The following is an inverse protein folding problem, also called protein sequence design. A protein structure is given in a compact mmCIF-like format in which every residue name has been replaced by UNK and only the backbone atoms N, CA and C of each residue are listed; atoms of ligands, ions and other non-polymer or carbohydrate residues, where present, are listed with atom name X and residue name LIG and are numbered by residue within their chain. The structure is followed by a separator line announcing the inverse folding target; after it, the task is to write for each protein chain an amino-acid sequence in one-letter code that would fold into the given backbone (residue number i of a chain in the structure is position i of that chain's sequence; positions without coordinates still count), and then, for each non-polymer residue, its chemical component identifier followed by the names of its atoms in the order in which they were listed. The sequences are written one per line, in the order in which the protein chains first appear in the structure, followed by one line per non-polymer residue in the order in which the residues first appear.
data_IF_210414131089
#
_entry.id   IF_210414131089
#
_cell.length_a   1.000
_cell.length_b   1.000
_cell.length_c   1.000
_cell.angle_alpha   90.00
_cell.angle_beta   90.00
_cell.angle_gamma   90.00
#
_symmetry.space_group_name_H-M   'P 1'
#
loop_
_entity.id
_entity.type
_entity.pdbx_description
1 polymer ?
#
# COMPACT_ATOMS: atom_id res chain seq x y z
N UNK A 1 -19.86 -3.93 -4.72
CA UNK A 1 -19.05 -4.96 -5.20
C UNK A 1 -18.32 -5.76 -3.63
N UNK A 2 -17.96 -6.81 -3.65
CA UNK A 2 -17.21 -7.55 -2.81
C UNK A 2 -16.01 -6.49 -2.63
N UNK A 3 -15.13 -6.53 -1.38
CA UNK A 3 -14.21 -5.59 -1.47
C UNK A 3 -13.06 -6.27 -2.54
N UNK A 4 -12.88 -7.48 -2.31
CA UNK A 4 -11.37 -8.84 -3.04
C UNK A 4 -12.12 -8.76 -4.25
N UNK A 5 -13.49 -8.52 -4.83
CA UNK A 5 -13.41 -8.14 -6.37
C UNK A 5 -12.97 -7.08 -6.71
N UNK A 6 -13.29 -5.84 -6.45
CA UNK A 6 -12.81 -4.41 -6.87
C UNK A 6 -11.26 -4.63 -6.55
N UNK A 7 -10.77 -4.66 -5.21
CA UNK A 7 -9.25 -5.31 -5.29
C UNK A 7 -8.74 -5.98 -6.82
N UNK A 8 -9.00 -7.42 -7.26
CA UNK A 8 -8.35 -7.99 -7.74
C UNK A 8 -8.67 -7.31 -9.42
N UNK A 9 -10.06 -6.37 -9.51
CA UNK A 9 -10.09 -5.44 -10.98
C UNK A 9 -9.06 -4.36 -11.35
N UNK A 10 -9.01 -3.68 -9.74
CA UNK A 10 -7.81 -2.31 -9.46
C UNK A 10 -6.49 -3.08 -10.05
N UNK A 11 -5.55 -4.35 -9.36
CA UNK A 11 -4.76 -4.82 -10.07
C UNK A 11 -4.42 -4.60 -11.47
N UNK A 12 -5.41 -5.72 -11.95
CA UNK A 12 -5.48 -6.15 -13.59
C UNK A 12 -5.34 -4.61 -14.19
N UNK A 13 -5.99 -4.00 -13.86
CA UNK A 13 -5.72 -2.16 -14.24
C UNK A 13 -4.31 -1.92 -14.52
N UNK A 14 -3.86 -1.63 -13.11
CA UNK A 14 -2.01 -1.52 -13.43
C UNK A 14 -1.43 -1.82 -13.54
N UNK A 15 -1.73 -3.24 -13.58
CA UNK A 15 -0.27 -4.17 -14.49
C UNK A 15 -0.92 -4.65 -15.93
N UNK A 16 -2.59 -4.10 -16.17
CA UNK A 16 -2.36 -3.60 -18.24
C UNK A 16 -1.79 -2.33 -18.13
N UNK A 17 -2.15 -1.28 -17.26
CA UNK A 17 -1.16 0.14 -17.96
C UNK A 17 0.20 0.35 -17.72
N UNK A 18 1.19 -0.62 -16.77
CA UNK A 18 2.57 -0.94 -16.66
C UNK A 18 2.70 -1.42 -17.86
N UNK A 19 2.07 -2.57 -17.86
CA UNK A 19 2.74 -3.44 -19.38
C UNK A 19 2.60 -2.67 -20.87
N UNK A 20 1.63 -1.53 -20.88
CA UNK A 20 0.98 -0.97 -22.20
C UNK A 20 0.43 -1.74 -22.58
N UNK A 21 -0.45 -2.37 -22.26
CA UNK A 21 -1.41 -3.45 -22.40
C UNK A 21 -3.32 -2.87 -22.53
N UNK A 22 -3.85 -3.15 -24.11
CA UNK A 22 -5.17 -2.36 -24.21
C UNK A 22 -6.26 -3.27 -23.60
N UNK A 23 -5.68 -5.03 -23.51
CA UNK A 23 -6.61 -6.08 -23.25
C UNK A 23 -6.07 -7.13 -21.89
N UNK A 24 -6.51 -7.38 -21.04
CA UNK A 24 -6.51 -8.41 -19.79
C UNK A 24 -7.59 -9.37 -19.65
N UNK A 25 -7.24 -10.27 -19.16
CA UNK A 25 -7.88 -11.31 -18.68
C UNK A 25 -8.31 -11.70 -17.15
N UNK A 26 -9.74 -11.55 -16.24
CA UNK A 26 -9.35 -12.15 -15.15
C UNK A 26 -10.55 -14.05 -15.10
N UNK A 27 -9.95 -14.73 -14.88
CA UNK A 27 -10.50 -15.33 -14.48
C UNK A 27 -10.25 -16.09 -12.99
N UNK A 28 -12.07 -16.55 -12.67
CA UNK A 28 -12.28 -17.11 -11.33
C UNK A 28 -12.40 -18.59 -11.32
N UNK A 29 -11.88 -19.11 -12.42
CA UNK A 29 -12.34 -20.28 -12.52
C UNK A 29 -13.70 -20.84 -12.72
N UNK A 30 -14.42 -20.16 -12.38
CA UNK A 30 -15.70 -19.99 -12.37
C UNK A 30 -16.27 -19.55 -13.72
N UNK A 31 -15.55 -18.33 -13.66
CA UNK A 31 -16.28 -17.34 -14.66
C UNK A 31 -14.75 -16.52 -15.22
N UNK A 32 -15.17 -15.98 -16.62
CA UNK A 32 -13.87 -15.48 -17.58
C UNK A 32 -14.67 -14.09 -17.31
N UNK A 33 -14.04 -13.02 -17.29
CA UNK A 33 -14.57 -11.80 -17.46
C UNK A 33 -13.34 -10.83 -18.54
N UNK A 34 -13.46 -10.17 -19.49
CA UNK A 34 -12.72 -9.38 -20.40
C UNK A 34 -12.48 -7.86 -20.04
N UNK A 35 -11.33 -7.24 -20.25
CA UNK A 35 -10.95 -6.08 -19.79
C UNK A 35 -10.52 -5.42 -20.94
N UNK A 36 -11.26 -4.68 -21.60
CA UNK A 36 -10.40 -3.09 -22.08
C UNK A 36 -10.13 -1.51 -21.83
N UNK A 37 -8.93 -1.54 -22.20
CA UNK A 37 -8.47 0.05 -21.42
C UNK A 37 -8.12 0.51 -22.76
N UNK A 38 -8.82 1.94 -22.50
CA UNK A 38 -8.85 2.72 -23.96
C UNK A 38 -7.49 3.43 -23.75
N UNK A 39 -7.17 4.19 -24.68
CA UNK A 39 -5.86 5.47 -24.77
C UNK A 39 -6.00 5.90 -23.95
N UNK A 40 -7.06 6.81 -23.09
CA UNK A 40 -7.71 7.88 -22.16
C UNK A 40 -7.58 6.98 -20.80
N UNK A 41 -7.52 6.01 -20.30
CA UNK A 41 -7.28 5.18 -19.28
C UNK A 41 -8.67 4.51 -18.62
N UNK A 42 -9.96 4.53 -19.58
CA UNK A 42 -11.15 4.21 -19.45
C UNK A 42 -11.03 2.14 -19.64
N UNK A 43 -11.33 1.89 -17.83
CA UNK A 43 -11.66 0.65 -18.47
C UNK A 43 -13.11 0.24 -18.57
N UNK A 44 -13.11 -0.55 -19.45
CA UNK A 44 -14.65 -1.41 -20.01
C UNK A 44 -14.27 -3.11 -19.39
N UNK A 45 -14.99 -3.37 -18.64
CA UNK A 45 -15.33 -4.83 -18.35
C UNK A 45 -16.69 -6.00 -18.87
N UNK A 46 -16.22 -6.73 -19.21
CA UNK A 46 -17.09 -7.46 -20.29
C UNK A 46 -18.18 -8.33 -19.37
N UNK A 47 -19.10 -8.69 -19.38
CA UNK A 47 -19.91 -8.69 -18.58
C UNK A 47 -19.57 -10.89 -18.26
N UNK A 48 -19.60 -11.55 -17.32
CA UNK A 48 -18.94 -12.12 -16.68
C UNK A 48 -19.47 -13.73 -18.08
N UNK A 49 -18.44 -14.57 -18.18
CA UNK A 49 -18.44 -15.65 -19.20
C UNK A 49 -18.11 -16.79 -18.09
N UNK A 50 -19.37 -17.71 -18.05
CA UNK A 50 -19.64 -18.77 -16.91
C UNK A 50 -18.50 -19.67 -17.70
N UNK A 51 -17.74 -20.39 -17.39
CA UNK A 51 -17.42 -21.39 -17.51
C UNK A 51 -18.29 -22.89 -17.38
N UNK A 52 -18.74 -23.42 -18.59
CA UNK A 52 -19.20 -24.24 -19.07
C UNK A 52 -18.37 -26.04 -18.34
N UNK A 53 -19.15 -26.62 -17.96
CA UNK A 53 -18.61 -27.51 -17.37
C UNK A 53 -17.86 -28.89 -18.54
N UNK A 54 -18.79 -28.83 -19.72
CA UNK A 54 -18.48 -29.07 -21.17
C UNK A 54 -17.02 -29.06 -21.92
N UNK A 55 -16.49 -27.70 -21.49
CA UNK A 55 -15.89 -27.04 -22.52
C UNK A 55 -15.61 -25.57 -21.47
N UNK A 56 -14.08 -25.58 -20.61
CA UNK A 56 -13.66 -24.70 -19.93
C UNK A 56 -13.31 -24.13 -20.64
N UNK A 57 -13.31 -22.62 -20.85
CA UNK A 57 -13.20 -21.59 -21.72
C UNK A 57 -11.81 -21.55 -21.23
N UNK A 58 -10.77 -21.88 -22.51
CA UNK A 58 -9.45 -21.66 -22.59
C UNK A 58 -9.33 -20.71 -22.99
N UNK A 59 -7.70 -20.04 -22.18
CA UNK A 59 -7.03 -19.01 -22.61
C UNK A 59 -6.60 -18.69 -23.81
N UNK A 60 -6.81 -19.88 -24.73
CA UNK A 60 -7.00 -19.57 -26.07
C UNK A 60 -8.05 -19.20 -26.43
N UNK A 61 -9.16 -19.70 -26.11
CA UNK A 61 -10.86 -18.82 -26.42
C UNK A 61 -11.06 -17.50 -26.18
N UNK A 62 -10.05 -17.64 -24.71
CA UNK A 62 -10.39 -15.97 -24.28
C UNK A 62 -9.63 -15.22 -24.98
N UNK A 63 -8.32 -15.42 -25.85
CA UNK A 63 -7.10 -14.87 -26.59
C UNK A 63 -8.27 -14.94 -28.10
N UNK A 64 -8.80 -15.77 -28.18
CA UNK A 64 -9.58 -15.28 -29.86
C UNK A 64 -10.62 -14.39 -29.77
N UNK A 65 -11.62 -14.48 -28.29
CA UNK A 65 -12.32 -13.22 -28.64
C UNK A 65 -12.04 -12.37 -28.45
N UNK A 66 -11.06 -11.93 -27.96
CA UNK A 66 -9.77 -10.41 -27.47
C UNK A 66 -9.18 -10.25 -28.98
N UNK A 67 -8.82 -10.70 -29.86
CA UNK A 67 -8.65 -11.19 -30.90
C UNK A 67 -9.75 -10.23 -31.80
N UNK A 68 -10.83 -10.80 -31.85
CA UNK A 68 -11.58 -10.54 -32.54
C UNK A 68 -12.62 -9.32 -32.55
N UNK A 69 -12.34 -8.74 -30.92
CA UNK A 69 -13.16 -7.31 -30.64
C UNK A 69 -11.80 -6.51 -31.18
N UNK A 70 -10.85 -6.62 -31.89
CA UNK A 70 -9.99 -5.57 -32.56
C UNK A 70 -10.31 -5.09 -33.80
N UNK A 71 -11.56 -6.19 -34.48
CA UNK A 71 -12.47 -5.74 -35.85
C UNK A 71 -13.66 -4.97 -35.38
N UNK A 72 -13.90 -3.59 -35.90
CA UNK A 72 -15.48 -3.17 -35.40
C UNK A 72 -16.20 -3.45 -36.98
N UNK A 73 -17.37 -3.71 -37.05
CA UNK A 73 -18.39 -3.48 -35.98
C UNK A 73 -19.53 -4.10 -35.70
N UNK A 74 -20.01 -4.21 -34.57
CA UNK A 74 -21.19 -4.53 -33.81
C UNK A 74 -21.33 -4.40 -32.90
N UNK A 75 -22.25 -3.26 -32.38
CA UNK A 75 -23.24 -3.25 -31.16
C UNK A 75 -23.31 -4.37 -30.31
N UNK A 76 -22.73 -4.52 -29.49
CA UNK A 76 -22.94 -4.63 -28.23
C UNK A 76 -22.78 -4.03 -26.65
N UNK A 77 -23.98 -3.14 -26.53
CA UNK A 77 -23.67 -2.15 -25.34
C UNK A 77 -23.01 -2.56 -24.16
N UNK A 78 -21.64 -2.71 -24.25
CA UNK A 78 -20.63 -2.78 -23.05
C UNK A 78 -21.78 -1.43 -21.89
N UNK A 79 -21.92 -2.06 -20.98
CA UNK A 79 -22.97 -1.16 -19.86
C UNK A 79 -21.89 0.24 -19.37
N UNK A 80 -21.47 1.29 -19.64
CA UNK A 80 -20.24 2.26 -19.11
C UNK A 80 -20.78 1.71 -17.35
N UNK A 81 -19.91 1.82 -16.63
CA UNK A 81 -19.87 1.68 -15.25
C UNK A 81 -20.12 3.23 -15.02
N UNK A 82 -21.31 3.88 -14.98
CA UNK A 82 -21.24 5.16 -14.24
C UNK A 82 -21.28 5.47 -12.93
N UNK A 83 -19.89 6.69 -12.70
CA UNK A 83 -20.16 7.32 -11.58
C UNK A 83 -21.19 8.05 -11.38
N UNK A 84 -22.41 7.86 -10.04
CA UNK A 84 -22.95 8.64 -9.69
C UNK A 84 -22.47 9.97 -8.82
N UNK A 85 -22.59 11.17 -9.63
CA UNK A 85 -22.16 12.27 -8.88
C UNK A 85 -23.06 12.79 -7.36
N UNK A 86 -22.04 13.36 -6.49
CA UNK A 86 -22.47 14.15 -5.36
C UNK A 86 -23.01 15.48 -5.62
N UNK A 87 -23.79 16.03 -5.90
CA UNK A 87 -24.21 17.66 -5.73
C UNK A 87 -23.52 18.22 -5.20
N UNK A 88 -22.75 19.65 -5.74
CA UNK A 88 -22.18 20.78 -4.95
C UNK A 88 -23.07 21.25 -3.83
N UNK A 89 -22.26 21.49 -3.12
CA UNK A 89 -22.38 22.74 -2.17
C UNK A 89 -21.39 23.07 -1.35
N UNK A 90 -20.90 24.44 -1.65
CA UNK A 90 -19.69 25.01 -1.43
C UNK A 90 -19.48 24.99 0.11
N UNK A 91 -18.67 24.61 0.98
CA UNK A 91 -18.11 25.53 1.84
C UNK A 91 -16.67 25.46 2.19
N UNK A 92 -16.34 26.51 2.43
CA UNK A 92 -14.56 26.66 2.93
C UNK A 92 -14.61 26.17 5.07
N UNK A 93 -13.56 25.52 5.13
CA UNK A 93 -12.56 25.86 5.90
C UNK A 93 -11.68 24.33 6.71
N UNK A 94 -10.76 24.56 7.21
CA UNK A 94 -9.17 24.55 7.42
C UNK A 94 -8.95 23.42 8.53
N UNK A 95 -7.72 23.03 8.60
CA UNK A 95 -8.06 21.26 8.80
C UNK A 95 -7.71 21.07 9.81
N UNK A 96 -7.06 19.55 9.83
CA UNK A 96 -6.99 18.37 10.97
C UNK A 96 -8.45 18.23 11.77
N UNK A 97 -8.81 16.60 11.05
CA UNK A 97 -8.89 15.63 12.10
C UNK A 97 -9.00 14.11 10.81
N UNK A 98 -8.07 13.59 12.16
CA UNK A 98 -8.19 11.79 11.50
C UNK A 98 -9.74 11.55 11.16
N UNK A 99 -9.70 10.79 9.72
CA UNK A 99 -10.76 10.66 9.34
C UNK A 99 -11.12 9.18 9.31
N UNK A 100 -12.39 8.62 9.47
CA UNK A 100 -12.96 7.19 10.17
C UNK A 100 -12.97 6.71 8.73
N UNK A 101 -12.99 5.30 9.15
CA UNK A 101 -12.80 3.94 7.81
C UNK A 101 -14.07 3.92 7.02
N UNK A 102 -14.07 4.62 5.81
CA UNK A 102 -14.85 4.74 4.56
C UNK A 102 -14.96 5.32 3.84
N UNK A 103 -13.55 5.61 3.65
CA UNK A 103 -13.53 7.07 2.35
C UNK A 103 -12.68 6.12 1.21
N UNK A 104 -13.02 6.32 -0.33
CA UNK A 104 -12.14 5.93 -0.94
C UNK A 104 -10.71 5.73 -0.99
N UNK A 105 -10.07 4.63 -1.33
CA UNK A 105 -8.48 4.70 -0.87
C UNK A 105 -7.76 5.38 -1.36
N UNK A 106 -6.61 6.14 -1.15
CA UNK A 106 -5.94 7.41 -1.91
C UNK A 106 -5.00 7.22 -3.01
N UNK A 107 -5.50 7.66 -4.16
CA UNK A 107 -4.66 7.24 -5.02
C UNK A 107 -3.32 8.15 -5.41
N UNK A 108 -1.91 7.02 -5.29
CA UNK A 108 -0.93 7.82 -5.54
C UNK A 108 -0.09 7.24 -7.00
N UNK A 109 -0.12 7.79 -7.98
CA UNK A 109 0.22 7.77 -8.95
C UNK A 109 1.56 7.74 -8.76
N UNK A 110 2.29 6.54 -10.25
CA UNK A 110 4.23 6.60 -10.06
C UNK A 110 4.26 7.56 -10.63
N UNK A 111 3.73 7.70 -11.67
CA UNK A 111 4.46 8.54 -13.06
C UNK A 111 4.46 10.61 -12.12
N UNK A 112 4.01 10.36 -10.88
CA UNK A 112 3.91 11.50 -10.23
C UNK A 112 4.67 11.23 -8.74
N UNK A 113 5.95 10.10 -9.12
CA UNK A 113 6.87 9.62 -7.79
C UNK A 113 8.29 10.06 -8.32
N UNK A 114 9.20 11.14 -7.80
CA UNK A 114 10.03 11.28 -9.21
C UNK A 114 11.21 10.35 -8.06
N UNK A 115 12.01 9.49 -8.80
CA UNK A 115 13.78 8.77 -8.73
C UNK A 115 13.53 8.26 -7.27
N UNK A 116 12.53 7.10 -7.73
CA UNK A 116 12.43 5.95 -6.39
C UNK A 116 12.89 4.53 -6.72
N UNK A 117 14.00 4.39 -5.09
CA UNK A 117 14.63 3.20 -4.81
C UNK A 117 14.12 2.55 -3.75
N UNK A 118 13.95 0.85 -4.23
CA UNK A 118 13.61 -0.24 -3.73
C UNK A 118 14.66 -0.14 -2.49
N UNK A 119 14.37 0.27 -1.32
CA UNK A 119 15.53 0.29 0.08
C UNK A 119 15.36 -1.43 0.77
N UNK A 120 13.97 -2.06 0.74
CA UNK A 120 14.18 -3.24 1.52
C UNK A 120 12.93 -4.15 0.70
N UNK A 121 12.92 -5.22 0.69
CA UNK A 121 12.19 -6.47 0.26
C UNK A 121 11.68 -7.64 1.28
N UNK A 122 10.25 -8.20 1.33
CA UNK A 122 10.66 -8.72 2.31
C UNK A 122 9.32 -10.12 1.53
N UNK A 123 9.33 -11.12 1.01
CA UNK A 123 8.48 -11.86 0.37
C UNK A 123 7.53 -11.04 -0.28
N UNK A 124 6.26 -10.66 0.05
CA UNK A 124 5.16 -9.81 -0.69
C UNK A 124 5.40 -8.47 -0.19
N UNK A 125 5.90 -8.04 0.37
CA UNK A 125 5.95 -6.60 0.40
C UNK A 125 7.51 -5.93 0.02
N UNK A 126 7.22 -4.72 -0.10
CA UNK A 126 9.11 -4.00 -0.71
C UNK A 126 8.61 -2.60 0.17
N UNK A 127 9.57 -2.23 0.65
CA UNK A 127 9.64 -0.45 1.13
C UNK A 127 10.33 0.04 -0.02
N UNK A 128 10.00 1.55 -0.62
CA UNK A 128 10.27 2.27 -1.54
C UNK A 128 11.14 3.70 -1.05
N UNK A 129 11.76 3.92 -1.31
CA UNK A 129 12.00 5.36 -0.82
C UNK A 129 11.93 6.26 -2.19
N UNK A 130 11.35 7.38 -2.14
CA UNK A 130 10.75 8.21 -2.77
C UNK A 130 10.77 9.63 -2.09
N UNK A 131 10.44 10.89 -3.38
CA UNK A 131 9.65 11.75 -2.33
C UNK A 131 8.32 11.94 -2.92
N UNK A 132 7.39 12.24 -2.02
CA UNK A 132 5.72 13.44 -1.76
C UNK A 132 5.31 14.18 -1.49
N UNK A 133 4.98 14.98 -2.59
CA UNK A 133 4.52 15.98 -1.77
C UNK A 133 5.51 16.84 -1.33
N UNK A 134 6.92 16.72 -2.11
CA UNK A 134 8.14 17.68 -1.97
C UNK A 134 8.68 17.11 -0.08
N UNK A 135 7.95 16.16 0.28
CA UNK A 135 8.36 14.92 1.48
C UNK A 135 9.29 13.96 1.01
N UNK A 136 10.47 13.51 1.72
CA UNK A 136 11.16 12.36 1.54
C UNK A 136 10.69 11.65 2.27
N UNK A 137 9.86 10.09 1.68
CA UNK A 137 9.14 9.36 2.31
C UNK A 137 9.57 8.14 1.85
N UNK A 138 9.05 7.36 2.38
CA UNK A 138 9.07 5.51 2.86
C UNK A 138 8.25 5.01 2.73
N UNK A 139 7.24 4.48 1.27
CA UNK A 139 6.55 3.53 1.43
C UNK A 139 6.41 2.09 1.21
N UNK A 140 5.71 1.98 2.72
CA UNK A 140 5.47 -0.17 2.37
C UNK A 140 4.17 -0.67 1.84
N UNK A 141 5.13 -1.39 0.61
CA UNK A 141 4.00 -1.64 -0.11
C UNK A 141 3.85 -3.44 0.00
N UNK A 142 2.53 -3.33 -0.72
CA UNK A 142 2.25 -4.90 -0.63
C UNK A 142 1.69 -5.44 -1.88
N UNK A 143 1.81 -6.61 -2.26
CA UNK A 143 0.86 -7.30 -3.05
C UNK A 143 0.18 -7.69 -2.72
N UNK A 144 -1.75 -7.60 -2.14
CA UNK A 144 -2.50 -8.11 -1.56
C UNK A 144 -3.16 -9.28 -2.46
N UNK A 145 -3.11 -9.08 -3.99
CA UNK A 145 -3.53 -10.03 -4.21
C UNK A 145 -2.44 -11.36 -4.67
N UNK A 146 -1.39 -11.71 -4.29
CA UNK A 146 -0.93 -12.97 -3.99
C UNK A 146 -1.37 -13.05 -2.30
N UNK A 147 -0.94 -12.04 -1.68
CA UNK A 147 -1.29 -12.28 0.06
C UNK A 147 -2.13 -11.40 0.91
N UNK A 148 -3.59 -12.10 0.25
CA UNK A 148 -4.66 -10.83 0.61
C UNK A 148 -4.59 -10.47 1.79
N UNK A 149 -3.88 -11.60 2.72
CA UNK A 149 -4.02 -11.33 4.49
C UNK A 149 -2.32 -10.07 4.74
N UNK A 150 -1.73 -9.29 3.98
CA UNK A 150 -1.06 -8.51 4.23
C UNK A 150 -1.62 -7.03 3.85
N UNK A 151 -2.83 -6.57 3.47
CA UNK A 151 -3.67 -5.76 4.05
C UNK A 151 -3.97 -5.92 5.10
N UNK A 152 -4.72 -6.47 5.93
CA UNK A 152 -4.95 -6.56 7.41
C UNK A 152 -3.44 -6.26 8.39
N UNK A 153 -2.48 -6.80 7.60
CA UNK A 153 -0.91 -6.52 8.40
C UNK A 153 -0.99 -4.74 8.19
N UNK A 154 -1.10 -4.39 7.12
CA UNK A 154 -1.04 -3.30 6.70
C UNK A 154 -1.91 -1.96 7.24
N UNK A 155 -2.75 -2.77 7.42
CA UNK A 155 -3.56 -1.25 8.36
C UNK A 155 -3.61 -1.73 9.46
N UNK A 156 -3.09 -2.54 10.07
CA UNK A 156 -2.81 -3.07 11.76
C UNK A 156 -1.30 -2.22 12.36
N UNK A 157 -0.47 -2.18 11.17
CA UNK A 157 0.60 -1.26 11.42
C UNK A 157 0.01 0.47 10.97
N UNK A 158 -0.89 0.45 10.43
CA UNK A 158 -1.50 2.17 10.45
C UNK A 158 -2.02 2.33 11.57
N UNK A 159 -2.96 1.20 12.44
CA UNK A 159 -3.50 1.84 13.12
C UNK A 159 -2.31 1.71 14.44
N UNK A 160 -1.24 1.51 14.54
CA UNK A 160 0.07 1.08 15.81
C UNK A 160 0.64 2.89 15.61
N UNK A 161 0.92 3.37 14.22
CA UNK A 161 1.06 4.39 13.96
C UNK A 161 0.34 5.80 14.36
N UNK A 162 -0.87 5.27 13.94
CA UNK A 162 -2.17 6.31 14.69
C UNK A 162 -1.96 6.52 15.90
N UNK A 163 -1.65 5.22 16.70
CA UNK A 163 -1.91 4.79 18.09
C UNK A 163 -0.31 6.14 18.88
N UNK A 164 0.38 5.54 18.09
CA UNK A 164 1.65 6.85 18.66
C UNK A 164 1.60 7.87 17.71
N UNK A 165 0.76 8.60 17.65
CA UNK A 165 0.76 10.27 17.12
C UNK A 165 2.04 11.12 17.59
N UNK A 166 1.57 11.05 19.21
CA UNK A 166 2.40 11.79 19.99
C UNK A 166 4.19 11.50 20.04
N UNK A 167 4.11 10.47 19.27
CA UNK A 167 6.27 10.39 19.64
C UNK A 167 6.95 10.08 17.96
N UNK A 168 6.12 10.84 17.09
CA UNK A 168 6.44 10.39 15.55
C UNK A 168 7.32 11.65 15.53
N UNK A 169 8.21 11.24 14.59
CA UNK A 169 9.06 11.95 13.75
C UNK A 169 10.57 12.39 15.05
N UNK A 170 10.14 11.99 16.45
CA UNK A 170 10.95 11.95 17.28
C UNK A 170 11.94 10.07 17.52
N UNK A 171 10.94 9.28 17.75
CA UNK A 171 11.88 7.80 18.41
C UNK A 171 10.97 6.87 16.69
N UNK A 172 9.87 7.29 16.32
CA UNK A 172 9.08 6.26 15.32
C UNK A 172 8.99 7.64 13.90
N UNK A 173 9.24 6.76 12.80
CA UNK A 173 8.76 7.99 11.49
C UNK A 173 7.07 8.26 11.68
N UNK A 174 7.25 9.51 11.01
CA UNK A 174 6.49 10.48 10.80
C UNK A 174 5.07 9.46 9.72
N UNK A 175 3.90 9.23 10.23
CA UNK A 175 2.83 8.96 9.25
C UNK A 175 2.25 9.82 8.47
N UNK A 176 2.72 9.47 6.84
CA UNK A 176 2.61 10.56 6.37
C UNK A 176 0.99 10.58 5.36
N UNK A 177 0.79 9.53 5.05
CA UNK A 177 -0.44 9.44 4.59
C UNK A 177 -0.89 7.31 4.91
N UNK A 178 -2.38 7.39 5.86
CA UNK A 178 -2.41 6.43 6.36
C UNK A 178 -2.60 5.03 5.21
N UNK A 179 -2.87 3.97 5.48
CA UNK A 179 -2.94 2.53 4.61
C UNK A 179 -4.97 2.35 4.67
N UNK A 180 -5.16 2.27 3.36
CA UNK A 180 -4.49 1.70 2.19
C UNK A 180 -3.90 3.23 1.40
N UNK A 181 -2.85 3.43 1.02
CA UNK A 181 -2.68 4.04 -0.18
C UNK A 181 -2.56 3.32 -1.21
N UNK A 182 -3.26 3.43 -2.72
CA UNK A 182 -3.01 3.12 -4.05
C UNK A 182 -2.30 3.21 -4.65
N UNK A 183 -0.89 2.12 -4.75
CA UNK A 183 0.07 2.24 -5.73
C UNK A 183 -0.31 1.79 -7.23
N UNK A 184 0.78 2.47 -7.89
CA UNK A 184 0.95 1.50 -9.31
C UNK A 184 -0.02 1.20 -10.07
N UNK A 185 -0.87 2.44 -10.00
CA UNK A 185 -2.67 2.33 -11.01
C UNK A 185 -3.13 1.48 -10.29
N UNK A 186 -3.38 0.87 -8.99
CA UNK A 186 -4.15 -0.06 -8.44
C UNK A 186 -3.41 -1.56 -8.40
N UNK A 187 -1.85 -1.67 -8.11
CA UNK A 187 -1.25 -2.94 -8.36
C UNK A 187 -0.52 -3.02 -6.66
N UNK A 188 -0.83 -2.48 -6.47
CA UNK A 188 -0.05 -2.17 -4.68
C UNK A 188 -1.26 -1.51 -3.61
N UNK A 189 -1.33 -1.98 -2.66
CA UNK A 189 -1.46 -1.11 -1.64
C UNK A 189 -0.54 -0.79 -0.69
N UNK A 190 -0.47 0.56 -0.04
CA UNK A 190 0.66 1.09 1.37
C UNK A 190 0.29 1.82 1.92
N UNK A 191 0.91 2.24 3.10
CA UNK A 191 1.08 3.45 3.73
C UNK A 191 2.50 3.87 3.77
N UNK A 192 2.62 5.74 3.83
CA UNK A 192 3.56 6.46 3.61
C UNK A 192 4.10 6.42 5.23
N UNK A 193 5.27 6.80 4.94
CA UNK A 193 6.02 7.28 6.54
C UNK A 193 7.06 8.13 5.89
N UNK A 194 7.45 9.27 6.73
CA UNK A 194 8.40 9.74 6.44
C UNK A 194 10.05 9.17 6.38
N UNK A 195 10.74 9.59 5.37
CA UNK A 195 12.15 8.79 5.21
C UNK A 195 12.62 9.03 5.83
N UNK A 196 13.49 7.71 6.96
CA UNK A 196 14.82 7.86 7.80
C UNK A 196 16.32 7.74 7.06
N UNK A 197 17.21 8.65 7.21
CA UNK A 197 18.00 8.72 6.52
C UNK A 197 18.82 7.80 7.74
N UNK A 198 19.17 6.70 7.43
CA UNK A 198 20.24 6.04 8.65
C UNK A 198 20.40 4.61 8.23
N UNK A 199 21.24 3.97 8.81
CA UNK A 199 21.31 2.55 8.59
C UNK A 199 20.66 1.69 9.55
N UNK A 200 20.44 0.34 9.10
CA UNK A 200 19.78 -0.52 10.03
C UNK A 200 20.80 -0.76 11.08
N UNK A 201 20.65 -1.13 12.82
CA UNK A 201 21.70 -1.56 13.29
C UNK A 201 22.22 -2.96 12.89
N UNK A 202 21.10 -3.50 12.08
CA UNK A 202 21.86 -5.02 11.58
C UNK A 202 22.81 -4.75 10.46
N UNK A 203 22.47 -3.69 9.49
CA UNK A 203 23.98 -3.61 8.78
C UNK A 203 24.69 -3.19 9.12
N UNK A 204 24.67 -2.05 10.44
CA UNK A 204 25.92 -1.41 11.09
C UNK A 204 26.90 -2.59 11.77
N UNK A 205 26.50 -3.80 11.99
CA UNK A 205 27.28 -5.15 12.90
C UNK A 205 27.73 -4.01 14.45
N UNK A 206 27.81 -5.51 15.11
CA UNK A 206 27.97 -5.35 16.29
C UNK A 206 28.95 -4.31 16.96
N UNK A 207 30.70 -4.35 16.07
CA UNK A 207 31.57 -3.21 16.03
C UNK A 207 31.25 -1.78 16.21
N UNK A 208 29.95 -1.23 15.06
CA UNK A 208 29.78 -0.24 15.11
C UNK A 208 28.81 0.70 15.56
N UNK A 209 27.53 -0.37 16.26
CA UNK A 209 26.59 -0.51 16.87
C UNK A 209 27.20 -0.10 18.45
N UNK A 210 28.80 -0.42 18.81
CA UNK A 210 29.23 -0.10 19.88
C UNK A 210 29.68 1.35 20.38
N UNK A 211 29.67 2.11 19.03
CA UNK A 211 30.27 3.26 18.78
C UNK A 211 29.15 4.12 18.52
N UNK A 212 27.42 3.55 18.84
CA UNK A 212 26.57 4.58 19.54
C UNK A 212 26.67 5.31 20.90
N UNK A 213 26.60 6.80 20.86
CA UNK A 213 26.94 7.24 22.15
C UNK A 213 26.05 6.50 23.57
N UNK A 214 26.37 6.73 23.98
CA UNK A 214 25.92 6.13 25.63
C UNK A 214 24.44 6.92 25.75
N UNK A 215 24.05 7.94 25.45
CA UNK A 215 23.02 8.82 25.71
C UNK A 215 21.91 8.48 24.70
N UNK A 216 22.34 8.36 23.80
CA UNK A 216 21.37 7.81 22.26
C UNK A 216 20.71 6.54 22.95
N UNK A 217 21.79 5.36 23.35
CA UNK A 217 21.35 4.00 23.62
C UNK A 217 20.06 4.11 24.80
N UNK A 218 20.57 4.92 25.92
CA UNK A 218 20.11 5.23 26.82
C UNK A 218 18.76 5.62 26.86
N UNK A 219 18.86 6.81 25.81
CA UNK A 219 17.24 7.45 25.20
C UNK A 219 17.00 6.60 24.74
N UNK A 220 17.21 5.76 23.83
CA UNK A 220 15.85 4.64 23.06
C UNK A 220 15.62 3.46 23.77
N UNK A 221 15.62 3.33 25.00
CA UNK A 221 15.48 2.66 26.35
C UNK A 221 14.01 3.68 26.88
N UNK A 222 13.84 4.93 26.77
CA UNK A 222 13.48 5.31 27.21
C UNK A 222 12.02 5.83 26.13
N UNK A 223 12.26 6.24 24.87
CA UNK A 223 11.61 5.96 23.66
C UNK A 223 10.57 4.68 23.93
N UNK A 224 11.34 3.35 24.39
CA UNK A 224 10.76 2.07 24.03
C UNK A 224 9.63 2.44 25.29
N UNK A 225 10.27 2.84 26.56
CA UNK A 225 9.19 2.98 27.56
C UNK A 225 7.91 3.86 27.38
N UNK A 226 7.94 4.79 26.31
CA UNK A 226 7.34 5.35 25.83
C UNK A 226 6.14 5.80 25.19
N UNK A 227 6.88 4.14 24.16
CA UNK A 227 5.95 3.54 23.11
C UNK A 227 4.67 2.86 24.12
N UNK A 228 5.78 2.39 24.79
CA UNK A 228 4.80 1.03 25.67
C UNK A 228 3.89 1.75 26.69
N UNK A 229 3.94 3.11 27.40
CA UNK A 229 2.91 3.77 28.35
C UNK A 229 2.15 4.24 27.08
N UNK A 230 1.98 4.22 25.76
CA UNK A 230 0.90 5.17 25.24
C UNK A 230 0.00 3.53 24.81
N UNK A 231 0.61 2.23 25.17
CA UNK A 231 -0.34 1.00 25.16
C UNK A 231 0.06 0.43 23.80
N UNK A 232 1.22 0.58 23.31
CA UNK A 232 1.54 -0.36 22.15
C UNK A 232 3.36 -0.85 22.52
N UNK A 233 3.36 -2.48 22.33
CA UNK A 233 4.20 -3.23 22.49
C UNK A 233 4.75 -3.30 20.45
N UNK A 234 5.68 -3.23 20.57
CA UNK A 234 6.26 -3.68 18.91
C UNK A 234 5.80 -4.85 18.27
N UNK A 235 5.92 -5.59 19.31
CA UNK A 235 5.97 -7.14 18.73
C UNK A 235 7.45 -7.81 18.06
N UNK A 236 8.20 -6.95 17.31
CA UNK A 236 8.78 -7.41 16.62
C UNK A 236 10.36 -6.96 17.03
N UNK A 237 10.91 -6.61 18.06
CA UNK A 237 12.36 -5.92 18.33
C UNK A 237 12.95 -6.45 17.87
N UNK A 238 13.72 -6.41 16.60
CA UNK A 238 14.80 -6.91 16.54
C UNK A 238 16.21 -5.48 15.72
N UNK A 239 17.14 -5.98 15.24
CA UNK A 239 18.59 -4.79 15.09
C UNK A 239 17.93 -4.10 13.29
N UNK A 240 17.11 -5.02 12.70
CA UNK A 240 16.69 -4.59 11.71
C UNK A 240 15.74 -3.26 11.67
N UNK A 241 14.97 -3.39 12.61
CA UNK A 241 13.91 -2.67 13.08
C UNK A 241 14.56 -1.31 13.67
N UNK A 242 15.89 -1.33 14.07
CA UNK A 242 15.82 -0.17 14.42
C UNK A 242 17.04 0.67 13.39
N UNK A 243 16.77 1.74 13.15
CA UNK A 243 17.41 3.11 12.15
C UNK A 243 18.03 3.97 13.37
N UNK A 244 19.74 3.82 13.10
CA UNK A 244 20.20 4.74 13.21
C UNK A 244 20.64 5.91 12.56
N UNK A 245 20.03 7.07 13.07
CA UNK A 245 20.24 8.53 12.17
C UNK A 245 21.31 9.33 13.18
N UNK A 246 21.69 10.18 11.59
CA UNK A 246 22.98 10.90 12.73
C UNK A 246 22.81 12.54 12.04
N UNK A 247 21.38 12.25 11.34
CA UNK A 247 20.83 13.76 10.38
C UNK A 247 20.34 14.57 11.22
N UNK A 248 20.62 15.66 11.79
CA UNK A 248 20.20 16.68 13.21
C UNK A 248 20.30 16.07 14.00
N UNK A 249 19.50 15.74 14.73
CA UNK A 249 19.52 14.81 16.29
C UNK A 249 19.92 13.38 15.93
N UNK A 250 20.84 13.06 16.35
CA UNK A 250 21.63 11.85 16.69
C UNK A 250 20.42 10.86 17.51
N UNK A 251 19.51 9.87 16.66
CA UNK A 251 18.96 8.72 17.47
C UNK A 251 18.54 7.53 16.73
N UNK A 252 17.79 6.38 17.73
CA UNK A 252 17.60 5.23 16.94
C UNK A 252 16.01 5.83 17.23
N UNK A 253 15.64 5.05 15.51
CA UNK A 253 14.30 5.22 15.49
C UNK A 253 14.30 3.82 15.29
N UNK A 254 12.69 3.39 16.10
CA UNK A 254 11.78 2.04 15.66
C UNK A 254 11.03 2.27 14.35
N UNK A 255 11.07 1.02 13.10
CA UNK A 255 10.53 1.32 12.12
C UNK A 255 10.00 -0.40 12.48
N UNK A 256 8.62 -0.51 11.52
CA UNK A 256 8.05 -1.67 11.59
C UNK A 256 7.46 -2.48 12.41
N UNK A 257 5.83 -1.13 12.47
CA UNK A 257 5.26 -2.06 13.55
C UNK A 257 3.71 -2.95 13.13
N UNK A 258 4.19 -3.30 12.38
CA UNK A 258 3.49 -4.98 11.18
C UNK A 258 2.70 -5.85 12.33
N UNK A 259 3.75 -5.74 13.18
CA UNK A 259 3.53 -7.06 14.45
C UNK A 259 2.99 -6.71 15.52
N UNK A 260 2.99 -5.49 15.53
CA UNK A 260 2.72 -4.79 16.78
C UNK A 260 1.33 -4.96 18.03
N UNK A 261 1.55 -4.81 18.86
CA UNK A 261 0.18 -5.82 20.37
C UNK A 261 -0.15 -4.46 20.31
N UNK A 262 -1.44 -4.31 20.42
CA UNK A 262 -1.87 -2.84 20.87
C UNK A 262 -2.64 -3.04 22.14
N UNK A 263 -3.12 -1.92 23.16
CA UNK A 263 -4.43 -2.42 24.06
C UNK A 263 -5.95 -2.59 23.63
N UNK A 264 -6.12 -2.28 22.00
CA UNK A 264 -7.32 -2.64 22.07
C UNK A 264 -7.30 -4.11 21.70
N UNK A 265 -6.31 -4.83 21.02
CA UNK A 265 -6.12 -6.53 20.56
C UNK A 265 -6.09 -7.51 21.97
N UNK A 266 -5.96 -6.64 22.84
CA UNK A 266 -5.91 -7.57 24.78
C UNK A 266 -7.16 -7.37 24.97
N UNK A 267 -8.40 -6.66 24.62
CA UNK A 267 -9.42 -6.86 25.37
C UNK A 267 -9.42 -6.77 27.00
N UNK A 268 -9.98 -5.79 28.00
CA UNK A 268 -10.15 -5.39 28.40
C UNK A 268 -11.16 -4.63 28.45
#
# INVERSE_FOLDING_TARGET
MPRKVFHAIRQLYGYMSFNKRRFGIFNTFTTTFLFKRDDEGTLFISKGIAANQLVPLTLLEAITRLLLNDNPPAEEDLPQAEPTPPKDRFAQDNPNKAKPRGQQPELVLIADLPDYHVIATGGSASIVATELDEIPVAIKTVDTCKSPKMLDELYHECDAYTTLEAVQGDCIPILVRPAPVVLWEGMLDGLVLSLNNGRTLEEMGMDEVATIPLECRMQTVRDLREIHSLGVLHGDLAMRNLIWCQDGRPRIVFVDFGQAVTSRDVGC
#
